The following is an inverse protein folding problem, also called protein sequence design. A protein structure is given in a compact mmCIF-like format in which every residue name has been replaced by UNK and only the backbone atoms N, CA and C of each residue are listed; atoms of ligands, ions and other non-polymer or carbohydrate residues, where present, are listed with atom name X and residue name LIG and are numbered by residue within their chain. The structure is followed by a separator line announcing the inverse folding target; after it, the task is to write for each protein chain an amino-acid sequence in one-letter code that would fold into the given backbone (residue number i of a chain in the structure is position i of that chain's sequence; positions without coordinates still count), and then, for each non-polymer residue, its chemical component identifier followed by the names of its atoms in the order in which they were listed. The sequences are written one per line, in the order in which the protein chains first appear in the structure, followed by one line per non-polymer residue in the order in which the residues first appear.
data_IF_204417954867
#
_entry.id   IF_204417954867
#
_cell.length_a   1.000
_cell.length_b   1.000
_cell.length_c   1.000
_cell.angle_alpha   90.00
_cell.angle_beta   90.00
_cell.angle_gamma   90.00
#
_symmetry.space_group_name_H-M   'P 1'
#
loop_
_entity.id
_entity.type
_entity.pdbx_description
1 polymer ?
#
# COMPACT_ATOMS: atom_id res chain seq x y z
N UNK A 1 0.74 -6.75 21.91
CA UNK A 1 2.15 -6.04 23.03
C UNK A 1 3.72 -7.36 23.10
N UNK A 2 4.65 -6.99 22.79
CA UNK A 2 5.62 -8.33 22.48
C UNK A 2 6.29 -7.93 23.87
N UNK A 3 6.36 -9.31 24.39
CA UNK A 3 7.15 -8.88 26.23
C UNK A 3 8.31 -9.76 25.95
N UNK A 4 9.15 -9.50 27.73
CA UNK A 4 10.22 -10.57 27.85
C UNK A 4 11.45 -10.59 26.72
N UNK A 5 11.49 -9.54 25.70
CA UNK A 5 12.40 -9.23 24.59
C UNK A 5 14.10 -9.28 25.15
N UNK A 6 14.83 -9.79 24.32
CA UNK A 6 16.39 -9.62 24.64
C UNK A 6 16.69 -8.61 23.65
N UNK A 7 16.05 -8.34 22.87
CA UNK A 7 16.36 -7.10 21.47
C UNK A 7 15.18 -6.84 20.77
N UNK A 8 15.06 -5.60 20.48
CA UNK A 8 14.83 -4.76 19.75
C UNK A 8 15.15 -5.17 18.27
N UNK A 9 14.32 -5.50 17.20
CA UNK A 9 14.92 -5.20 15.75
C UNK A 9 14.86 -4.00 14.80
N UNK A 10 13.75 -3.35 15.54
CA UNK A 10 12.65 -2.29 14.79
C UNK A 10 12.73 -1.03 16.09
N UNK A 11 13.02 0.04 15.25
CA UNK A 11 12.47 1.91 16.10
C UNK A 11 11.09 2.17 16.40
N UNK A 12 10.99 2.91 17.38
CA UNK A 12 9.59 3.35 17.69
C UNK A 12 9.26 4.78 16.01
N UNK A 13 7.97 4.27 16.09
CA UNK A 13 7.38 4.65 14.47
C UNK A 13 7.53 4.51 13.19
N UNK A 14 8.55 3.42 13.26
CA UNK A 14 8.74 2.31 12.17
C UNK A 14 7.24 1.54 11.89
N UNK A 15 7.31 1.74 10.68
CA UNK A 15 5.51 0.82 9.94
C UNK A 15 7.05 -1.13 9.44
N UNK A 16 5.87 -1.72 10.05
CA UNK A 16 5.99 -2.93 10.08
C UNK A 16 5.05 -3.64 9.07
N UNK A 17 5.56 -4.55 8.38
CA UNK A 17 4.46 -5.54 7.63
C UNK A 17 4.18 -6.92 8.16
N UNK A 18 3.50 -7.40 7.94
CA UNK A 18 3.17 -9.02 8.33
C UNK A 18 4.45 -10.14 8.32
N UNK A 19 4.76 -10.61 9.21
CA UNK A 19 6.00 -11.31 8.84
C UNK A 19 7.09 -10.75 9.11
N UNK A 20 7.45 -9.83 9.09
CA UNK A 20 8.59 -8.83 9.37
C UNK A 20 9.25 -9.30 10.42
N UNK A 21 10.77 -9.41 11.15
CA UNK A 21 11.58 -9.44 12.37
C UNK A 21 11.06 -8.59 13.14
N UNK A 22 10.48 -8.08 14.10
CA UNK A 22 10.37 -7.08 15.14
C UNK A 22 11.47 -7.28 16.61
N UNK A 23 11.65 -8.30 16.71
CA UNK A 23 12.61 -8.65 17.95
C UNK A 23 12.69 -9.80 18.14
N UNK A 24 13.71 -10.06 18.85
CA UNK A 24 14.15 -11.59 19.25
C UNK A 24 13.64 -12.08 20.75
N UNK A 25 13.04 -13.34 21.24
CA UNK A 25 12.44 -13.31 22.65
C UNK A 25 13.86 -13.39 23.84
N UNK A 26 13.34 -13.13 24.81
CA UNK A 26 14.57 -13.24 26.16
C UNK A 26 13.75 -13.94 27.29
N UNK A 27 14.49 -13.50 28.62
CA UNK A 27 13.63 -13.61 29.81
C UNK A 27 13.74 -11.87 30.52
N UNK A 28 13.40 -11.16 29.70
CA UNK A 28 13.72 -9.78 30.47
C UNK A 28 12.45 -9.58 31.38
N UNK A 29 12.55 -8.48 32.52
CA UNK A 29 11.35 -8.37 33.48
C UNK A 29 11.06 -9.54 34.27
N UNK A 30 9.70 -9.38 34.50
CA UNK A 30 8.91 -10.70 35.65
C UNK A 30 8.64 -12.14 34.43
N UNK A 31 10.00 -12.44 34.48
CA UNK A 31 9.72 -13.89 33.88
C UNK A 31 10.32 -15.08 34.47
N UNK A 32 10.05 -16.39 34.14
CA UNK A 32 10.62 -17.47 34.64
C UNK A 32 11.67 -18.09 34.17
N UNK A 33 12.24 -17.88 32.17
CA UNK A 33 12.71 -18.46 31.77
C UNK A 33 12.19 -17.53 30.19
N UNK A 34 13.24 -18.32 29.24
CA UNK A 34 13.00 -17.34 27.97
C UNK A 34 11.59 -17.87 27.12
N UNK A 35 10.68 -16.91 26.46
CA UNK A 35 9.76 -16.93 26.35
C UNK A 35 8.90 -15.81 26.06
N UNK A 36 8.30 -16.03 24.94
CA UNK A 36 7.08 -14.71 24.63
C UNK A 36 5.91 -14.09 24.94
N UNK A 37 5.71 -13.91 26.12
CA UNK A 37 4.17 -12.95 25.93
C UNK A 37 3.62 -11.90 25.28
N UNK A 38 2.58 -12.24 24.48
CA UNK A 38 2.14 -12.08 23.47
C UNK A 38 0.62 -11.80 23.67
N UNK A 39 0.48 -10.27 23.90
CA UNK A 39 -0.76 -9.67 23.97
C UNK A 39 -1.39 -9.09 23.11
N UNK A 40 -2.73 -9.21 22.62
CA UNK A 40 -3.31 -8.31 21.94
C UNK A 40 -4.77 -7.75 22.36
N UNK A 41 -4.30 -6.76 21.74
CA UNK A 41 -5.59 -5.68 22.08
C UNK A 41 -6.89 -5.11 20.97
N UNK A 42 -8.34 -4.87 21.42
CA UNK A 42 -8.81 -4.11 20.91
C UNK A 42 -9.68 -3.54 21.40
N UNK A 43 -9.97 -2.32 21.05
CA UNK A 43 -10.95 -0.89 21.28
C UNK A 43 -10.08 -1.03 22.93
N UNK A 44 -8.94 -1.37 23.10
CA UNK A 44 -8.33 -0.55 24.10
C UNK A 44 -8.14 -1.93 25.75
N UNK A 45 -9.11 -2.96 25.22
CA UNK A 45 -9.39 -4.27 26.04
C UNK A 45 -7.91 -5.13 25.53
N UNK A 46 -7.74 -6.27 26.30
CA UNK A 46 -7.22 -7.24 26.56
C UNK A 46 -8.00 -8.28 25.75
N UNK A 47 -7.71 -8.91 24.68
CA UNK A 47 -8.57 -10.01 23.91
C UNK A 47 -7.47 -11.49 24.10
N UNK A 48 -8.05 -12.73 23.97
CA UNK A 48 -7.49 -13.54 23.95
C UNK A 48 -7.12 -13.67 22.18
N UNK A 49 -6.12 -13.78 22.25
CA UNK A 49 -5.22 -14.18 20.68
C UNK A 49 -6.36 -15.28 19.66
N UNK A 50 -6.13 -16.41 20.14
CA UNK A 50 -6.83 -17.66 19.45
C UNK A 50 -8.30 -17.12 19.16
N UNK A 51 -8.60 -16.34 20.20
CA UNK A 51 -10.30 -16.29 19.41
C UNK A 51 -10.63 -15.01 18.08
N UNK A 52 -9.61 -15.00 17.59
CA UNK A 52 -9.60 -14.14 16.47
C UNK A 52 -9.67 -14.85 15.67
N UNK A 53 -10.39 -14.85 14.26
CA UNK A 53 -10.26 -15.10 13.21
C UNK A 53 -9.27 -13.93 12.20
N UNK A 54 -8.48 -14.19 11.48
CA UNK A 54 -8.03 -13.77 10.94
C UNK A 54 -8.78 -13.96 9.52
N UNK A 55 -8.27 -13.01 8.25
CA UNK A 55 -8.53 -13.16 7.20
C UNK A 55 -7.58 -13.47 6.27
N UNK A 56 -7.77 -14.74 6.17
CA UNK A 56 -6.49 -15.84 5.21
C UNK A 56 -6.75 -15.42 3.74
N UNK A 57 -5.83 -14.52 3.41
CA UNK A 57 -5.88 -14.16 2.03
C UNK A 57 -5.78 -15.91 1.65
N UNK A 58 -7.14 -16.11 0.38
CA UNK A 58 -7.30 -17.07 -0.24
C UNK A 58 -5.52 -17.34 -0.79
N UNK A 59 -4.92 -18.64 -0.87
CA UNK A 59 -3.93 -19.09 -1.93
C UNK A 59 -4.50 -19.40 -2.91
N UNK A 60 -3.81 -18.51 -3.76
CA UNK A 60 -4.58 -19.12 -5.38
C UNK A 60 -3.49 -20.32 -5.62
N UNK A 61 -3.85 -21.27 -6.05
CA UNK A 61 -3.52 -23.10 -6.28
C UNK A 61 -3.83 -23.60 -7.47
N UNK A 62 -3.01 -24.45 -7.87
CA UNK A 62 -3.03 -25.09 -8.81
C UNK A 62 -3.05 -24.33 -10.59
N UNK A 63 -4.33 -24.64 -11.31
CA UNK A 63 -4.46 -23.87 -12.21
C UNK A 63 -4.64 -22.01 -11.77
N UNK A 64 -5.43 -21.94 -11.15
CA UNK A 64 -5.44 -20.30 -10.47
C UNK A 64 -4.62 -19.50 -10.45
N UNK A 65 -3.69 -20.44 -9.15
CA UNK A 65 -2.42 -19.29 -9.81
C UNK A 65 -1.42 -19.36 -10.89
N UNK A 66 -1.08 -20.21 -11.63
CA UNK A 66 -0.22 -20.51 -13.01
C UNK A 66 -1.02 -18.94 -13.77
N UNK A 67 -2.29 -19.31 -14.35
CA UNK A 67 -3.45 -18.19 -14.63
C UNK A 67 -3.27 -16.74 -14.47
N UNK A 68 -3.13 -16.72 -12.77
CA UNK A 68 -2.71 -14.95 -12.17
C UNK A 68 -1.13 -15.01 -12.66
N UNK A 69 -0.29 -15.70 -12.68
CA UNK A 69 1.04 -15.19 -12.72
C UNK A 69 1.11 -15.18 -14.64
N UNK A 70 0.75 -15.87 -15.50
CA UNK A 70 0.44 -15.36 -16.72
C UNK A 70 0.38 -13.92 -17.26
N UNK A 71 -1.01 -13.41 -16.08
CA UNK A 71 -2.04 -12.87 -16.46
C UNK A 71 -0.85 -11.25 -15.79
N UNK A 72 -0.38 -11.50 -14.60
CA UNK A 72 0.71 -11.01 -14.16
C UNK A 72 2.08 -10.22 -14.91
N UNK A 73 2.82 -11.41 -15.52
CA UNK A 73 3.45 -11.36 -16.75
C UNK A 73 2.55 -9.87 -17.53
N UNK A 74 1.93 -10.35 -18.41
CA UNK A 74 1.60 -9.35 -19.53
C UNK A 74 1.05 -8.14 -18.81
N UNK A 75 0.98 -7.98 -17.56
CA UNK A 75 0.55 -6.24 -17.02
C UNK A 75 1.51 -5.81 -16.88
N UNK A 76 2.58 -6.48 -16.40
CA UNK A 76 4.05 -5.86 -16.18
C UNK A 76 5.33 -5.33 -17.31
N UNK A 77 5.13 -6.42 -18.15
CA UNK A 77 5.39 -5.91 -19.12
C UNK A 77 4.96 -4.39 -20.35
N UNK A 78 3.77 -4.33 -19.94
CA UNK A 78 3.37 -3.17 -20.38
C UNK A 78 4.51 -1.82 -20.02
N UNK A 79 5.27 -1.25 -20.68
CA UNK A 79 5.93 0.10 -20.13
C UNK A 79 5.60 0.82 -19.73
N UNK A 80 5.45 1.59 -18.78
CA UNK A 80 4.87 3.05 -18.01
C UNK A 80 5.03 3.97 -19.59
N UNK A 81 3.93 4.40 -19.86
CA UNK A 81 3.81 5.41 -20.35
C UNK A 81 3.45 5.22 -22.03
N UNK A 82 3.42 3.46 -22.04
CA UNK A 82 2.49 3.02 -23.62
C UNK A 82 1.61 3.82 -24.02
N UNK A 83 0.26 3.97 -22.66
CA UNK A 83 -1.10 4.80 -23.03
C UNK A 83 -1.31 6.20 -23.31
N UNK A 84 0.45 6.75 -23.02
CA UNK A 84 0.01 7.98 -23.12
C UNK A 84 1.04 8.51 -24.39
N UNK A 85 1.35 7.38 -25.50
CA UNK A 85 1.37 7.54 -26.86
C UNK A 85 0.12 8.10 -27.66
N UNK A 86 -0.67 7.33 -27.01
CA UNK A 86 -1.90 7.77 -27.34
C UNK A 86 -3.23 8.99 -27.28
N UNK A 87 -2.37 10.13 -26.49
CA UNK A 87 -2.80 11.21 -26.41
C UNK A 87 -1.99 11.80 -26.85
N UNK A 88 -0.90 12.21 -27.79
CA UNK A 88 -0.94 13.77 -28.45
C UNK A 88 -2.11 14.11 -29.16
N UNK A 89 -1.76 15.41 -28.85
CA UNK A 89 -3.09 15.70 -29.10
C UNK A 89 -3.81 16.25 -30.72
N UNK A 90 -4.06 15.61 -30.75
CA UNK A 90 -4.16 16.49 -32.83
C UNK A 90 -3.95 17.81 -33.26
N UNK A 91 -3.33 18.34 -34.11
CA UNK A 91 -2.98 19.52 -33.86
C UNK A 91 -4.01 20.65 -33.87
N UNK A 92 -5.26 19.70 -34.04
CA UNK A 92 -5.73 20.77 -34.57
C UNK A 92 -6.84 21.12 -32.99
N UNK A 93 -6.68 20.60 -32.19
CA UNK A 93 -7.17 20.82 -30.80
C UNK A 93 -6.83 21.81 -29.65
N UNK A 94 -5.59 22.24 -30.22
CA UNK A 94 -4.74 23.38 -29.41
C UNK A 94 -5.21 24.68 -30.21
N UNK A 95 -6.55 25.08 -29.55
CA UNK A 95 -6.83 26.54 -29.57
C UNK A 95 -6.14 26.97 -28.49
N UNK A 96 -5.15 27.48 -28.38
CA UNK A 96 -4.77 28.92 -27.03
C UNK A 96 -5.60 29.40 -26.19
N UNK A 97 -5.86 29.14 -25.12
CA UNK A 97 -6.69 29.88 -24.37
C UNK A 97 -6.71 31.46 -24.42
N UNK A 98 -7.68 31.97 -25.21
CA UNK A 98 -7.74 33.34 -25.37
C UNK A 98 -7.82 34.00 -23.86
N UNK A 99 -7.23 35.13 -23.29
CA UNK A 99 -7.40 35.90 -22.27
C UNK A 99 -8.81 36.47 -22.52
N UNK A 100 -9.31 36.60 -21.21
CA UNK A 100 -10.39 36.66 -20.56
C UNK A 100 -10.61 38.27 -21.55
N UNK A 101 -9.72 39.29 -21.15
CA UNK A 101 -9.51 40.53 -21.94
C UNK A 101 -9.40 40.97 -23.37
N UNK A 102 -8.79 39.62 -23.72
CA UNK A 102 -9.13 39.53 -25.71
C UNK A 102 -10.57 39.49 -25.73
N UNK A 103 -10.94 38.60 -25.24
CA UNK A 103 -12.60 38.41 -25.76
C UNK A 103 -13.62 39.60 -25.21
N UNK A 104 -13.29 40.36 -24.36
CA UNK A 104 -13.91 41.59 -24.46
C UNK A 104 -13.12 43.04 -25.36
N UNK A 105 -12.28 42.97 -25.65
CA UNK A 105 -11.49 43.90 -27.28
C UNK A 105 -12.28 43.44 -28.40
N UNK A 106 -12.34 41.92 -28.63
CA UNK A 106 -12.86 41.25 -30.02
C UNK A 106 -14.33 41.69 -30.06
N UNK A 107 -15.28 41.39 -28.59
CA UNK A 107 -16.50 42.34 -28.82
C UNK A 107 -17.42 43.35 -28.58
N UNK A 108 -16.18 44.20 -28.24
CA UNK A 108 -15.86 46.06 -28.55
C UNK A 108 -15.65 46.50 -29.95
N UNK A 109 -14.84 45.38 -30.88
CA UNK A 109 -14.43 45.79 -32.34
C UNK A 109 -15.62 45.59 -33.27
N UNK A 110 -16.83 44.73 -32.49
CA UNK A 110 -17.83 44.16 -33.71
C UNK A 110 -19.14 45.36 -33.49
N UNK A 111 -18.68 46.56 -33.45
CA UNK A 111 -19.26 47.60 -33.49
C UNK A 111 -19.15 48.45 -35.02
#
# INVERSE_FOLDING_TARGET
RYCHMSRMAVSSGQQVRRGQVIGYVGSTGLSTGPHLHYEMYRSGRVINPASVQFVNRAELSGTELIDFRRQLIQMKDVEVGAALKDLEPLASEVKEPLREIEKVEIARGMR
#
